data_IF_850611627132
#
_entry.id   IF_850611627132
#
_cell.length_a   1.000
_cell.length_b   1.000
_cell.length_c   1.000
_cell.angle_alpha   90.00
_cell.angle_beta   90.00
_cell.angle_gamma   90.00
#
_symmetry.space_group_name_H-M   'P 1'
#
loop_
_entity.id
_entity.type
_entity.pdbx_description
1 polymer ?
#
# COMPACT_ATOMS: atom_id res chain seq x y z
N UNK A 1 -14.62 -13.64 -20.75
CA UNK A 1 -12.89 -13.24 -21.13
C UNK A 1 -12.72 -11.80 -20.79
N UNK A 2 -11.09 -11.81 -19.95
CA UNK A 2 -11.15 -10.48 -19.31
C UNK A 2 -10.33 -9.90 -20.76
N UNK A 3 -10.63 -8.34 -20.73
CA UNK A 3 -10.05 -7.59 -21.49
C UNK A 3 -8.76 -7.10 -21.23
N UNK A 4 -7.34 -7.31 -21.64
CA UNK A 4 -6.38 -6.95 -21.56
C UNK A 4 -6.15 -5.06 -21.66
N UNK A 5 -5.86 -4.95 -20.81
CA UNK A 5 -5.48 -3.26 -21.10
C UNK A 5 -4.08 -2.77 -20.96
N UNK A 6 -4.01 -2.22 -22.48
CA UNK A 6 -2.66 -2.33 -22.68
C UNK A 6 -2.45 -1.00 -22.34
N UNK A 7 -0.92 -0.83 -21.46
CA UNK A 7 -0.57 0.65 -21.29
C UNK A 7 0.18 1.13 -23.03
N UNK A 8 0.24 2.34 -23.43
CA UNK A 8 1.22 2.77 -24.50
C UNK A 8 2.91 3.17 -24.34
N UNK A 9 3.00 2.91 -23.30
CA UNK A 9 4.00 3.12 -22.91
C UNK A 9 4.55 2.45 -21.66
N UNK A 10 5.79 1.53 -21.22
CA UNK A 10 6.33 0.95 -19.82
C UNK A 10 6.35 2.31 -18.55
N UNK A 11 5.68 1.79 -18.04
CA UNK A 11 5.07 2.42 -16.72
C UNK A 11 5.63 1.63 -15.17
N UNK A 12 5.47 1.88 -13.94
CA UNK A 12 5.56 1.47 -12.70
C UNK A 12 4.62 1.55 -12.02
N UNK A 13 4.31 0.39 -11.05
CA UNK A 13 3.50 0.57 -9.81
C UNK A 13 4.45 -0.39 -8.76
N UNK A 14 4.21 0.13 -7.59
CA UNK A 14 4.99 -0.65 -6.40
C UNK A 14 3.80 -0.25 -5.46
N UNK A 15 4.17 -2.20 -4.58
CA UNK A 15 2.84 -2.21 -3.34
C UNK A 15 4.09 -2.66 -2.60
N UNK A 16 3.36 -2.09 -0.99
CA UNK A 16 4.69 -2.32 0.15
C UNK A 16 3.82 -2.85 1.24
N UNK A 17 3.72 -4.49 1.73
CA UNK A 17 3.21 -4.83 2.48
C UNK A 17 4.05 -4.82 3.77
N UNK A 18 3.27 -4.14 4.96
CA UNK A 18 3.91 -3.98 5.49
C UNK A 18 3.12 -4.71 7.14
N UNK A 19 4.26 -4.86 8.03
CA UNK A 19 3.60 -6.10 9.45
C UNK A 19 3.60 -5.00 10.25
N UNK A 20 2.63 -4.61 11.36
CA UNK A 20 2.10 -4.14 12.25
C UNK A 20 2.34 -5.39 13.69
N UNK A 21 3.18 -4.87 14.37
CA UNK A 21 4.01 -5.08 15.35
C UNK A 21 3.54 -4.65 16.64
N UNK A 22 3.62 -5.15 17.82
CA UNK A 22 3.90 -4.45 19.26
C UNK A 22 5.15 -3.83 19.55
N UNK A 23 5.08 -2.65 19.91
CA UNK A 23 6.54 -1.62 20.22
C UNK A 23 7.42 -2.73 21.28
N UNK A 24 6.81 -3.37 22.23
CA UNK A 24 7.46 -3.81 23.20
C UNK A 24 7.64 -5.22 22.86
N UNK A 25 7.49 -6.12 22.35
CA UNK A 25 7.73 -7.28 22.11
C UNK A 25 7.94 -7.81 21.03
N UNK A 26 7.13 -7.10 19.77
CA UNK A 26 7.43 -7.36 18.54
C UNK A 26 6.53 -8.38 18.17
N UNK A 27 5.67 -8.48 18.36
CA UNK A 27 4.56 -9.78 18.14
C UNK A 27 3.60 -8.90 17.45
N UNK A 28 3.15 -10.11 16.33
CA UNK A 28 1.71 -9.30 15.16
C UNK A 28 0.77 -9.06 16.01
N UNK A 29 0.33 -7.99 15.67
CA UNK A 29 -1.25 -6.98 16.29
C UNK A 29 -1.78 -6.96 14.83
N UNK A 30 -3.12 -7.68 15.10
CA UNK A 30 -4.36 -7.57 14.67
C UNK A 30 -4.99 -6.25 14.40
N UNK A 31 -4.49 -5.14 13.96
CA UNK A 31 -4.59 -3.62 14.09
C UNK A 31 -4.49 -2.96 12.96
N UNK A 32 -4.93 -3.36 11.63
CA UNK A 32 -4.87 -2.87 10.54
C UNK A 32 -6.46 -2.14 10.54
N UNK A 33 -7.28 -2.38 10.90
CA UNK A 33 -8.64 -1.47 10.67
C UNK A 33 -8.38 -0.08 11.29
N UNK A 34 -7.95 -0.07 12.52
CA UNK A 34 -7.39 1.27 13.81
C UNK A 34 -6.45 1.70 13.43
N UNK A 35 -5.35 1.50 12.47
CA UNK A 35 -4.68 1.84 11.95
C UNK A 35 -5.04 2.64 10.26
N UNK A 36 -6.06 2.42 9.92
CA UNK A 36 -6.83 2.64 8.73
C UNK A 36 -7.66 4.04 8.96
N UNK A 37 -7.98 3.89 10.20
CA UNK A 37 -8.84 5.07 10.59
C UNK A 37 -8.33 5.90 10.96
N UNK A 38 -7.01 5.82 11.21
CA UNK A 38 -6.01 7.04 11.46
C UNK A 38 -5.49 7.76 10.08
N UNK A 39 -5.45 6.87 8.86
CA UNK A 39 -4.79 7.76 7.71
C UNK A 39 -5.53 8.81 7.61
N UNK A 40 -4.74 9.55 6.88
CA UNK A 40 -5.41 10.75 6.40
C UNK A 40 -5.94 10.64 5.07
N UNK A 41 -7.48 11.29 5.01
CA UNK A 41 -8.52 11.19 3.99
C UNK A 41 -7.62 10.89 2.33
N UNK A 42 -6.59 12.14 2.21
CA UNK A 42 -5.70 11.96 0.81
C UNK A 42 -4.94 10.34 0.48
N UNK A 43 -4.54 9.59 2.14
CA UNK A 43 -4.11 8.28 0.85
C UNK A 43 -4.92 7.73 1.23
N UNK A 44 -6.34 7.15 1.78
CA UNK A 44 -7.30 6.31 1.97
C UNK A 44 -7.22 5.55 0.36
N UNK A 45 -7.07 5.86 -0.67
CA UNK A 45 -7.35 5.25 -1.57
C UNK A 45 -5.62 4.30 -2.29
N UNK A 46 -4.66 4.90 -1.36
CA UNK A 46 -3.31 4.02 -1.54
C UNK A 46 -3.09 3.26 -0.27
N UNK A 47 -3.33 3.21 0.87
CA UNK A 47 -3.39 2.36 1.57
C UNK A 47 -4.28 1.89 2.27
N UNK A 48 -4.38 0.43 2.41
CA UNK A 48 -5.30 -0.89 2.30
C UNK A 48 -4.94 -2.10 3.87
N UNK A 49 -6.06 -2.42 4.03
CA UNK A 49 -5.85 -3.63 4.69
C UNK A 49 -5.69 -4.57 3.82
N UNK A 50 -3.98 -5.44 4.15
CA UNK A 50 -4.51 -6.39 3.11
C UNK A 50 -4.66 -7.73 3.96
N UNK A 51 -4.64 -9.26 2.97
CA UNK A 51 -5.36 -9.77 3.75
C UNK A 51 -5.67 -10.90 5.28
N UNK A 52 -4.41 -10.33 5.61
CA UNK A 52 -3.50 -10.58 7.18
C UNK A 52 -3.93 -9.02 7.87
N UNK A 53 -4.68 -9.52 9.17
CA UNK A 53 -4.89 -7.87 9.71
C UNK A 53 -3.75 -7.16 10.60
N UNK A 54 -2.61 -7.98 10.71
CA UNK A 54 -1.64 -7.68 10.83
C UNK A 54 -0.69 -6.94 10.31
N UNK A 55 -1.19 -6.67 8.41
CA UNK A 55 -0.48 -6.01 7.66
C UNK A 55 -1.16 -5.00 7.35
N UNK A 56 -0.96 -4.03 6.65
CA UNK A 56 -1.14 -2.93 5.88
C UNK A 56 -0.80 -2.91 4.73
N UNK A 57 -1.26 -2.71 2.99
CA UNK A 57 -0.12 -2.35 2.15
C UNK A 57 -0.52 -0.80 1.27
N UNK A 58 0.68 -0.59 1.46
CA UNK A 58 0.86 1.02 0.81
C UNK A 58 1.13 1.00 -0.90
N UNK A 59 0.16 1.11 -1.49
CA UNK A 59 0.55 1.42 -3.73
C UNK A 59 0.52 2.85 -4.01
N UNK A 60 1.67 2.85 -4.51
CA UNK A 60 1.86 3.91 -5.20
C UNK A 60 0.80 4.31 -6.49
N UNK A 61 0.49 5.06 -7.53
CA UNK A 61 0.14 5.78 -8.48
C UNK A 61 1.05 4.49 -9.29
N UNK A 62 0.28 5.04 -10.98
CA UNK A 62 1.12 4.78 -12.03
C UNK A 62 2.26 6.09 -12.40
N UNK A 63 3.52 5.36 -12.25
CA UNK A 63 4.77 6.55 -12.06
C UNK A 63 5.21 6.03 -13.26
N UNK A 64 5.90 7.10 -13.93
CA UNK A 64 6.73 6.69 -15.06
C UNK A 64 8.52 6.69 -14.73
N UNK A 65 8.89 6.76 -13.79
CA UNK A 65 9.92 6.64 -13.10
C UNK A 65 10.28 6.16 -11.77
N UNK A 66 11.52 5.81 -11.44
CA UNK A 66 11.72 5.42 -9.83
C UNK A 66 11.44 6.73 -8.78
N UNK A 67 12.12 8.13 -9.56
CA UNK A 67 12.02 9.23 -8.52
C UNK A 67 10.61 9.71 -8.50
N UNK A 68 9.26 9.04 -9.49
CA UNK A 68 8.04 9.09 -9.49
C UNK A 68 7.52 8.57 -8.36
N UNK A 69 8.13 6.93 -8.17
CA UNK A 69 7.45 6.09 -7.12
C UNK A 69 8.03 6.81 -5.48
N UNK A 70 9.52 7.17 -5.44
CA UNK A 70 10.21 7.43 -4.24
C UNK A 70 9.04 8.74 -4.15
N UNK A 71 8.42 9.71 -4.50
CA UNK A 71 7.87 10.91 -3.87
C UNK A 71 6.55 10.18 -4.02
N UNK A 72 5.68 9.31 -4.41
CA UNK A 72 4.60 8.56 -4.29
C UNK A 72 4.37 7.94 -3.05
N UNK A 73 5.57 7.50 -2.73
CA UNK A 73 5.90 6.62 -1.01
C UNK A 73 5.87 7.53 0.36
#
# INVERSE_FOLDING_TARGET
MIKFNSSPKPTIGVEIELQLVDENNSDLKNIASKVLSDVEKKFTDNIKCELIESMIEINTNICQTIEDVEKDI
#
